data_IF_013946241657
#
_entry.id   IF_013946241657
#
_cell.length_a   1.000
_cell.length_b   1.000
_cell.length_c   1.000
_cell.angle_alpha   90.00
_cell.angle_beta   90.00
_cell.angle_gamma   90.00
#
_symmetry.space_group_name_H-M   'P 1'
#
loop_
_entity.id
_entity.type
_entity.pdbx_description
1 polymer ?
#
# COMPACT_ATOMS: atom_id res chain seq x y z
N UNK A 1 -25.41 -14.23 -18.28
CA UNK A 1 -23.96 -14.39 -17.98
C UNK A 1 -23.36 -15.93 -17.44
N UNK A 2 -22.44 -15.65 -18.29
CA UNK A 2 -21.62 -17.12 -17.97
C UNK A 2 -20.90 -17.46 -17.00
N UNK A 3 -20.75 -18.39 -15.91
CA UNK A 3 -20.08 -18.67 -14.61
C UNK A 3 -18.59 -17.66 -14.38
N UNK A 4 -17.81 -17.56 -15.09
CA UNK A 4 -16.78 -16.91 -14.92
C UNK A 4 -17.02 -15.38 -15.03
N UNK A 5 -18.13 -15.00 -16.18
CA UNK A 5 -18.63 -13.49 -15.69
C UNK A 5 -19.03 -12.88 -14.83
N UNK A 6 -19.77 -13.73 -13.43
CA UNK A 6 -20.57 -13.34 -13.01
C UNK A 6 -19.31 -13.36 -11.74
N UNK A 7 -18.34 -13.98 -11.58
CA UNK A 7 -16.63 -14.39 -10.90
C UNK A 7 -16.05 -12.86 -10.95
N UNK A 8 -15.95 -12.88 -12.30
CA UNK A 8 -14.73 -11.71 -12.62
C UNK A 8 -16.01 -10.28 -12.07
N UNK A 9 -16.99 -9.87 -11.79
CA UNK A 9 -18.23 -9.02 -11.84
C UNK A 9 -17.45 -8.71 -10.06
N UNK A 10 -17.80 -9.94 -9.31
CA UNK A 10 -18.02 -10.05 -7.93
C UNK A 10 -16.63 -10.01 -7.44
N UNK A 11 -15.38 -10.61 -7.86
CA UNK A 11 -14.28 -10.02 -7.64
C UNK A 11 -13.70 -8.58 -7.65
N UNK A 12 -14.52 -7.52 -9.43
CA UNK A 12 -14.28 -5.95 -9.14
C UNK A 12 -15.19 -5.59 -8.28
N UNK A 13 -16.48 -5.86 -7.37
CA UNK A 13 -17.15 -5.02 -7.01
C UNK A 13 -16.59 -5.25 -5.19
N UNK A 14 -15.57 -6.35 -4.99
CA UNK A 14 -15.32 -6.37 -3.67
C UNK A 14 -13.95 -5.97 -3.88
N UNK A 15 -13.10 -5.22 -4.75
CA UNK A 15 -12.06 -4.68 -5.41
C UNK A 15 -12.50 -2.82 -5.19
N UNK A 16 -13.66 -2.59 -5.53
CA UNK A 16 -14.25 -1.43 -5.59
C UNK A 16 -14.61 -1.26 -4.26
N UNK A 17 -15.45 -1.80 -3.22
CA UNK A 17 -16.00 -1.19 -1.63
C UNK A 17 -14.62 -1.27 -0.70
N UNK A 18 -13.20 -2.05 -1.32
CA UNK A 18 -11.84 -2.21 -0.66
C UNK A 18 -11.74 -0.85 -1.13
N UNK A 19 -11.50 -0.25 -2.37
CA UNK A 19 -11.50 1.25 -2.52
C UNK A 19 -12.01 2.45 -1.98
N UNK A 20 -13.32 2.14 -2.14
CA UNK A 20 -13.89 2.99 -0.99
C UNK A 20 -13.90 3.21 0.13
N UNK A 21 -13.14 1.60 0.97
CA UNK A 21 -12.65 1.71 2.11
C UNK A 21 -11.10 2.46 2.58
N UNK A 22 -10.26 2.36 1.28
CA UNK A 22 -9.14 3.17 1.52
C UNK A 22 -9.27 4.75 0.57
N UNK A 23 -10.45 4.99 0.29
CA UNK A 23 -10.88 6.60 -0.60
C UNK A 23 -11.14 7.17 1.33
N UNK A 24 -11.25 7.11 2.57
CA UNK A 24 -11.72 7.75 3.08
C UNK A 24 -10.10 8.07 3.99
N UNK A 25 -9.05 7.51 3.68
CA UNK A 25 -8.28 7.85 3.75
C UNK A 25 -8.05 9.62 3.79
N UNK A 26 -7.07 10.25 4.84
CA UNK A 26 -6.86 11.24 5.45
C UNK A 26 -6.11 12.02 4.60
N UNK A 27 -5.00 11.11 3.23
CA UNK A 27 -3.77 11.84 2.24
C UNK A 27 -5.58 12.32 1.45
N UNK A 28 -6.31 11.86 1.25
CA UNK A 28 -7.24 12.15 -0.52
C UNK A 28 -8.37 12.62 0.37
N UNK A 29 -9.11 12.84 1.10
CA UNK A 29 -10.16 13.38 1.54
C UNK A 29 -9.74 14.75 2.39
N UNK A 30 -8.31 15.36 3.04
CA UNK A 30 -7.95 16.32 3.33
C UNK A 30 -8.48 16.22 5.43
N UNK A 31 -9.48 15.27 5.56
CA UNK A 31 -10.36 15.36 6.72
C UNK A 31 -10.18 13.91 7.39
N UNK A 32 -10.16 14.24 8.68
CA UNK A 32 -9.90 12.95 9.83
C UNK A 32 -10.83 12.04 9.24
N UNK A 33 -10.83 10.71 8.85
CA UNK A 33 -12.79 10.06 8.57
C UNK A 33 -12.89 9.59 9.89
N UNK A 34 -14.03 9.78 10.43
CA UNK A 34 -15.43 8.99 11.30
C UNK A 34 -14.94 7.45 11.51
N UNK A 35 -14.43 7.17 12.50
CA UNK A 35 -14.38 5.95 13.15
C UNK A 35 -15.61 4.78 12.82
N UNK A 36 -16.79 5.71 12.77
CA UNK A 36 -17.88 4.74 12.28
C UNK A 36 -18.08 4.83 10.58
N UNK A 37 -17.32 5.48 9.89
CA UNK A 37 -17.81 5.44 8.11
C UNK A 37 -16.67 4.45 7.78
N UNK A 38 -15.28 4.20 8.95
CA UNK A 38 -14.43 2.96 8.35
C UNK A 38 -15.22 1.57 8.66
N UNK A 39 -15.49 1.99 9.87
CA UNK A 39 -16.76 0.64 10.49
C UNK A 39 -17.38 0.16 9.38
N UNK A 40 -17.99 0.90 9.25
CA UNK A 40 -19.40 1.04 7.65
C UNK A 40 -18.97 0.48 6.83
N UNK A 41 -17.55 1.24 6.00
CA UNK A 41 -17.15 0.21 5.00
C UNK A 41 -16.25 -0.65 4.92
N UNK A 42 -15.52 -1.21 5.65
CA UNK A 42 -15.08 -2.11 6.08
C UNK A 42 -16.15 -3.33 6.56
N UNK A 43 -17.17 -2.93 6.93
CA UNK A 43 -18.22 -4.22 7.17
C UNK A 43 -18.91 -4.58 5.60
N UNK A 44 -19.01 -3.59 4.66
CA UNK A 44 -19.76 -3.57 3.69
C UNK A 44 -18.58 -4.35 2.70
N UNK A 45 -17.57 -4.30 2.36
CA UNK A 45 -16.31 -5.11 2.38
C UNK A 45 -16.51 -6.73 2.90
N UNK A 46 -16.00 -6.69 3.91
CA UNK A 46 -16.62 -8.37 4.87
C UNK A 46 -17.88 -8.66 4.31
N UNK A 47 -18.85 -8.31 4.30
CA UNK A 47 -19.75 -8.81 3.92
C UNK A 47 -20.28 -9.41 2.82
N UNK A 48 -20.19 -8.14 1.82
CA UNK A 48 -19.71 -8.90 0.22
C UNK A 48 -18.87 -10.05 0.04
N UNK A 49 -18.15 -10.04 1.01
CA UNK A 49 -16.86 -11.01 1.25
C UNK A 49 -17.27 -12.48 1.27
N UNK A 50 -18.46 -12.66 2.35
CA UNK A 50 -18.78 -13.61 3.03
C UNK A 50 -20.05 -13.86 1.99
N UNK A 51 -20.85 -12.83 1.75
CA UNK A 51 -22.26 -13.69 0.82
C UNK A 51 -21.31 -14.09 -0.38
N UNK A 52 -19.69 -14.40 -0.95
CA UNK A 52 -19.61 -14.69 -1.86
C UNK A 52 -18.05 -16.00 -1.14
N UNK A 53 -18.07 -16.22 -0.02
CA UNK A 53 -17.25 -17.19 0.38
C UNK A 53 -16.64 -18.40 -0.37
N UNK A 54 -17.51 -19.09 -1.27
CA UNK A 54 -17.68 -19.73 -2.52
C UNK A 54 -16.11 -19.26 -3.73
N UNK A 55 -15.65 -18.31 -3.04
CA UNK A 55 -14.74 -17.83 -4.23
C UNK A 55 -13.12 -17.49 -3.50
N UNK A 56 -12.34 -18.87 -3.41
CA UNK A 56 -11.48 -18.65 -2.06
C UNK A 56 -10.72 -17.67 -2.44
N UNK A 57 -10.17 -17.12 -3.23
CA UNK A 57 -9.64 -15.68 -3.69
C UNK A 57 -10.03 -14.74 -2.70
N UNK A 58 -11.39 -14.34 -2.57
CA UNK A 58 -11.84 -13.34 -2.07
C UNK A 58 -11.57 -13.75 -0.01
N UNK A 59 -11.69 -14.68 0.13
CA UNK A 59 -11.74 -14.93 1.55
C UNK A 59 -9.69 -14.67 1.89
N UNK A 60 -9.18 -15.12 0.86
CA UNK A 60 -7.36 -15.29 0.72
C UNK A 60 -7.44 -13.85 0.87
N UNK A 61 -8.38 -12.49 0.32
CA UNK A 61 -8.18 -10.84 0.32
C UNK A 61 -8.62 -10.61 1.63
N UNK A 62 -9.99 -11.08 2.39
CA UNK A 62 -10.24 -10.41 3.55
C UNK A 62 -9.35 -11.04 4.46
N UNK A 63 -8.66 -12.18 4.11
CA UNK A 63 -7.95 -12.67 5.79
C UNK A 63 -6.27 -11.30 5.00
N UNK A 64 -5.80 -11.49 4.18
CA UNK A 64 -5.26 -10.74 3.71
C UNK A 64 -5.32 -9.09 4.56
N UNK A 65 -6.34 -8.35 4.24
CA UNK A 65 -7.27 -7.14 4.59
C UNK A 65 -6.48 -7.19 6.31
N UNK A 66 -7.60 -8.00 6.81
CA UNK A 66 -7.82 -8.47 8.12
C UNK A 66 -6.21 -8.31 8.98
N UNK A 67 -5.25 -9.58 8.42
CA UNK A 67 -3.90 -9.38 8.62
C UNK A 67 -3.27 -8.25 8.77
N UNK A 68 -3.35 -7.33 8.08
CA UNK A 68 -2.85 -5.68 8.05
C UNK A 68 -4.14 -4.69 8.09
N UNK A 69 -4.91 -4.68 9.03
CA UNK A 69 -5.90 -4.06 9.21
C UNK A 69 -5.34 -2.74 10.30
N UNK A 70 -4.70 -3.20 11.35
CA UNK A 70 -3.31 -2.03 12.35
C UNK A 70 -2.87 -0.81 11.42
N UNK A 71 -2.46 -1.30 10.07
CA UNK A 71 -1.73 -1.08 9.27
C UNK A 71 -2.12 0.02 8.21
N UNK A 72 -3.87 -0.44 7.78
CA UNK A 72 -4.55 -0.09 6.86
C UNK A 72 -5.49 1.19 7.98
N UNK A 73 -6.29 0.99 8.84
CA UNK A 73 -6.73 1.83 9.96
C UNK A 73 -5.67 2.85 10.62
N UNK A 74 -4.56 2.97 10.86
CA UNK A 74 -3.43 3.72 10.66
C UNK A 74 -3.31 4.76 9.31
N UNK A 75 -3.24 4.02 8.56
CA UNK A 75 -3.25 4.73 7.31
C UNK A 75 -4.39 5.87 6.84
N UNK A 76 -5.15 5.13 7.02
CA UNK A 76 -6.77 5.68 6.93
C UNK A 76 -6.70 7.24 7.68
N UNK A 77 -6.58 6.87 9.14
CA UNK A 77 -6.68 7.91 10.18
C UNK A 77 -5.41 8.93 9.93
N UNK A 78 -3.80 8.67 9.26
CA UNK A 78 -2.81 9.55 9.50
C UNK A 78 -2.52 9.72 8.34
N UNK A 79 -3.10 8.99 6.83
CA UNK A 79 -2.30 9.31 5.67
C UNK A 79 -0.78 9.17 5.52
N UNK A 80 -0.22 8.49 6.98
CA UNK A 80 1.28 7.97 6.94
C UNK A 80 1.59 6.50 6.27
N UNK A 81 2.43 6.24 5.36
CA UNK A 81 3.12 5.36 4.33
C UNK A 81 3.92 5.30 4.41
N UNK A 82 4.63 3.91 4.31
CA UNK A 82 5.98 3.29 4.24
C UNK A 82 6.60 3.67 2.94
N UNK A 83 5.83 4.18 1.94
CA UNK A 83 6.63 4.49 0.68
C UNK A 83 8.29 5.01 0.60
N UNK A 84 7.61 6.21 1.25
CA UNK A 84 8.70 7.14 1.43
C UNK A 84 10.43 6.35 1.75
N UNK A 85 9.95 5.52 2.55
CA UNK A 85 11.16 4.66 3.13
C UNK A 85 11.38 3.43 2.31
N UNK A 86 10.32 3.06 1.64
CA UNK A 86 10.65 1.59 0.40
C UNK A 86 11.29 2.35 -1.02
N UNK A 87 11.08 3.84 -1.22
CA UNK A 87 11.79 4.27 -1.95
C UNK A 87 13.12 4.33 -1.77
N UNK A 88 13.22 5.28 -0.25
CA UNK A 88 14.84 5.00 0.13
C UNK A 88 15.65 3.83 0.07
N UNK A 89 14.91 3.04 0.46
CA UNK A 89 15.55 1.26 0.15
C UNK A 89 16.10 0.78 -0.83
N UNK A 90 14.99 1.07 -1.82
CA UNK A 90 15.02 1.02 -3.37
C UNK A 90 16.40 1.60 -3.83
N UNK A 91 16.49 2.38 -3.40
CA UNK A 91 17.66 3.69 -4.06
C UNK A 91 19.23 3.33 -3.48
N UNK A 92 18.84 2.85 -1.80
CA UNK A 92 20.14 2.25 -1.31
C UNK A 92 20.33 1.18 -1.89
N UNK A 93 19.50 0.15 -2.57
CA UNK A 93 19.89 -1.31 -2.91
C UNK A 93 20.73 -0.75 -4.44
N UNK A 94 20.06 -0.10 -4.72
CA UNK A 94 20.28 0.30 -6.07
C UNK A 94 21.95 0.96 -6.01
N UNK A 95 22.29 1.91 -5.11
CA UNK A 95 23.50 2.00 -4.75
C UNK A 95 24.83 1.09 -4.43
N UNK A 96 24.02 0.32 -3.86
CA UNK A 96 24.83 -0.82 -2.83
C UNK A 96 25.24 -2.02 -4.69
N UNK A 97 24.29 -1.86 -5.15
CA UNK A 97 24.88 -2.82 -6.37
C UNK A 97 25.69 -2.30 -7.26
N UNK A 98 25.49 -0.68 -7.78
CA UNK A 98 26.59 0.31 -8.29
C UNK A 98 27.76 -0.03 -7.81
N UNK A 99 28.27 -0.02 -6.21
CA UNK A 99 29.30 -0.24 -5.67
C UNK A 99 29.72 -1.56 -4.89
N UNK A 100 29.30 -2.51 -5.94
CA UNK A 100 30.17 -3.39 -5.96
C UNK A 100 31.79 -4.08 -6.79
N UNK A 101 32.24 -4.33 -5.52
CA UNK A 101 33.59 -4.44 -5.76
C UNK A 101 34.51 -3.11 -5.07
N UNK A 102 33.85 -2.26 -4.31
CA UNK A 102 34.21 -1.07 -3.00
C UNK A 102 34.65 -1.96 -1.98
N UNK A 103 36.18 -2.01 -1.46
CA UNK A 103 36.69 -2.80 -0.62
C UNK A 103 36.68 -2.10 0.66
N UNK A 104 35.99 -0.88 0.82
CA UNK A 104 36.25 0.05 1.95
C UNK A 104 34.63 0.61 2.46
N UNK A 105 33.96 -0.31 3.37
CA UNK A 105 32.22 0.06 4.08
C UNK A 105 32.22 1.18 4.43
N UNK A 106 33.49 2.07 4.56
CA UNK A 106 32.91 3.88 4.81
C UNK A 106 32.38 4.59 3.58
N UNK A 107 33.18 3.78 2.32
CA UNK A 107 32.94 4.68 0.97
C UNK A 107 31.32 4.52 0.61
N UNK A 108 31.02 2.84 0.78
CA UNK A 108 29.99 2.57 0.39
C UNK A 108 28.66 3.18 1.28
N UNK A 109 28.98 3.30 2.52
CA UNK A 109 27.99 4.06 3.12
C UNK A 109 27.70 5.30 2.58
N UNK A 110 28.39 6.22 2.80
CA UNK A 110 28.68 7.66 2.36
C UNK A 110 28.03 7.99 0.65
N UNK A 111 28.09 6.95 -0.15
CA UNK A 111 27.53 6.55 -1.54
C UNK A 111 25.86 6.35 -0.95
N UNK A 112 25.22 5.31 -0.30
CA UNK A 112 24.28 5.79 0.06
C UNK A 112 23.50 6.57 0.87
N UNK A 113 23.80 7.39 1.52
CA UNK A 113 23.59 8.75 2.38
C UNK A 113 23.57 9.98 1.15
N UNK A 114 24.66 10.27 0.38
CA UNK A 114 24.38 11.13 -0.44
C UNK A 114 23.10 10.88 -1.88
N UNK A 115 23.30 9.76 -2.33
CA UNK A 115 21.67 9.61 -2.96
C UNK A 115 20.51 9.77 -2.42
N UNK A 116 20.31 9.14 -0.69
CA UNK A 116 19.40 9.61 -0.21
C UNK A 116 19.00 10.81 0.54
N UNK A 117 19.99 11.79 0.32
CA UNK A 117 19.83 13.22 0.64
C UNK A 117 18.48 13.78 -0.12
N UNK A 118 17.82 14.57 0.46
CA UNK A 118 16.51 15.37 -0.21
C UNK A 118 16.95 16.51 -1.63
N UNK A 119 18.35 16.51 -1.59
CA UNK A 119 18.59 17.28 -2.76
C UNK A 119 18.65 16.46 -4.21
N UNK A 120 19.77 15.20 -3.58
CA UNK A 120 20.28 14.24 -4.77
C UNK A 120 18.63 13.86 -5.10
N UNK A 121 17.60 13.13 -4.16
CA UNK A 121 16.15 12.87 -4.67
C UNK A 121 15.42 14.11 -5.71
N UNK A 122 15.25 15.10 -5.27
CA UNK A 122 14.87 15.98 -6.29
C UNK A 122 15.44 16.17 -8.00
N UNK A 123 17.27 15.79 -8.12
CA UNK A 123 17.63 16.01 -8.94
C UNK A 123 17.38 15.13 -10.16
N UNK A 124 17.19 13.76 -9.26
CA UNK A 124 16.40 12.15 -10.56
C UNK A 124 15.58 12.28 -10.59
N UNK A 125 14.34 13.23 -10.15
CA UNK A 125 13.31 13.40 -10.95
C UNK A 125 13.04 14.70 -11.14
N UNK A 126 13.52 14.91 -12.83
CA UNK A 126 13.43 15.82 -13.49
C UNK A 126 11.58 16.46 -13.59
N UNK A 127 11.32 17.46 -13.62
CA UNK A 127 9.71 17.77 -13.43
C UNK A 127 9.36 17.90 -15.01
#
# INVERSE_FOLDING_TARGET
MGTYGRQICTAWQAKELLRDLLGLAVSRTHITPDHSAISAARHRFLAHVADHAYLPELVTLAETVEQWWDGIETYLATGITNAASEGNNRLIKLEARNAFGFRNRANQRLRSRCATTRRSRREAHPH
#
